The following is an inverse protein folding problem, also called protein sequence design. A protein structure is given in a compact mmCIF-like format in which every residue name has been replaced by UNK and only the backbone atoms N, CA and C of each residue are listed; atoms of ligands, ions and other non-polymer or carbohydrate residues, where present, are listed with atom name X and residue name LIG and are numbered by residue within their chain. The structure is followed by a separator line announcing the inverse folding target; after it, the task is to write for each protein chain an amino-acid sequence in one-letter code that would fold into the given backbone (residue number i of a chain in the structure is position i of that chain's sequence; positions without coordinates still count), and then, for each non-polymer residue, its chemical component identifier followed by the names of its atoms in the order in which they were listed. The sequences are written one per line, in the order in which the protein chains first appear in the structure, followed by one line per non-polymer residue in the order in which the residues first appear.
data_IF_859627140485
#
_entry.id   IF_859627140485
#
_cell.length_a   1.000
_cell.length_b   1.000
_cell.length_c   1.000
_cell.angle_alpha   90.00
_cell.angle_beta   90.00
_cell.angle_gamma   90.00
#
_symmetry.space_group_name_H-M   'P 1'
#
loop_
_entity.id
_entity.type
_entity.pdbx_description
1 polymer ?
#
# COMPACT_ATOMS: atom_id res chain seq x y z
N UNK A 1 7.83 4.49 6.02
CA UNK A 1 7.44 5.07 4.76
C UNK A 1 5.95 5.34 4.05
N UNK A 2 5.51 5.99 3.78
CA UNK A 2 3.82 5.75 2.69
C UNK A 2 3.90 6.04 1.39
N UNK A 3 3.98 4.70 0.94
CA UNK A 3 3.59 4.49 -0.84
C UNK A 3 2.18 4.07 -1.33
N UNK A 4 1.67 5.45 -1.95
CA UNK A 4 0.26 5.93 -2.87
C UNK A 4 0.31 5.37 -4.05
N UNK A 5 -0.58 5.17 -4.46
CA UNK A 5 -1.09 5.08 -6.17
C UNK A 5 -2.74 5.35 -6.10
N UNK A 6 -3.27 6.34 -6.97
CA UNK A 6 -5.06 6.24 -7.13
C UNK A 6 -5.96 6.40 -5.88
N UNK A 7 -5.59 6.94 -4.93
CA UNK A 7 -6.11 7.37 -3.61
C UNK A 7 -5.98 6.01 -2.78
N UNK A 8 -4.78 5.20 -3.11
CA UNK A 8 -4.71 3.79 -2.11
C UNK A 8 -3.49 3.85 -1.88
N UNK A 9 -3.02 3.43 -0.46
CA UNK A 9 -2.01 3.28 -0.06
C UNK A 9 -1.60 2.25 1.07
N UNK A 10 0.03 2.21 1.23
CA UNK A 10 0.07 1.16 2.39
C UNK A 10 1.17 1.68 2.92
N UNK A 11 1.73 1.89 4.04
CA UNK A 11 3.28 2.00 4.81
C UNK A 11 3.89 0.89 5.15
N UNK A 12 4.96 1.16 4.75
CA UNK A 12 6.04 -0.06 4.61
C UNK A 12 7.39 0.60 5.67
N UNK A 13 7.46 -0.91 6.73
CA UNK A 13 8.57 0.04 7.23
C UNK A 13 10.08 -1.19 7.21
N UNK A 14 11.01 -0.29 6.02
CA UNK A 14 12.38 -0.52 5.97
C UNK A 14 13.79 -0.99 6.27
N UNK A 15 14.19 -1.83 6.39
CA UNK A 15 15.31 -2.33 7.45
C UNK A 15 16.44 -1.35 7.68
N UNK A 16 16.65 -0.73 6.75
CA UNK A 16 17.78 -0.03 6.86
C UNK A 16 17.62 1.17 5.54
N UNK A 17 18.09 1.98 5.52
CA UNK A 17 18.09 3.43 4.50
C UNK A 17 18.91 3.14 3.20
N UNK A 18 19.47 2.52 3.09
CA UNK A 18 19.27 1.67 1.91
C UNK A 18 18.54 0.89 0.97
N UNK A 19 17.92 -0.04 2.10
CA UNK A 19 16.94 -1.08 1.86
C UNK A 19 15.61 -0.15 1.35
N UNK A 20 15.55 0.90 2.15
CA UNK A 20 14.59 2.37 2.11
C UNK A 20 14.37 2.86 0.61
N UNK A 21 15.79 3.36 0.32
CA UNK A 21 15.92 3.99 -0.93
C UNK A 21 15.36 3.13 -2.11
N UNK A 22 16.04 1.92 -2.35
CA UNK A 22 15.91 0.72 -3.37
C UNK A 22 13.94 0.67 -3.74
N UNK A 23 13.70 0.30 -2.02
CA UNK A 23 12.41 0.53 -2.41
C UNK A 23 11.45 1.63 -2.89
N UNK A 24 11.71 3.02 -2.41
CA UNK A 24 11.36 3.99 -3.00
C UNK A 24 11.25 4.10 -4.64
N UNK A 25 12.58 3.75 -5.02
CA UNK A 25 12.65 3.81 -6.53
C UNK A 25 12.23 2.72 -7.08
N UNK A 26 11.56 2.00 -7.00
CA UNK A 26 10.82 0.40 -7.40
C UNK A 26 9.87 1.43 -7.33
N UNK A 27 9.18 1.73 -6.32
CA UNK A 27 7.99 2.09 -5.86
C UNK A 27 7.64 3.51 -6.84
N UNK A 28 8.68 4.36 -7.25
CA UNK A 28 8.08 5.63 -7.67
C UNK A 28 8.67 5.10 -9.82
N UNK A 29 9.39 3.64 -9.65
CA UNK A 29 8.91 3.49 -11.09
C UNK A 29 8.04 3.18 -11.73
N UNK A 30 7.19 2.18 -10.64
CA UNK A 30 5.99 1.62 -10.79
C UNK A 30 4.87 3.03 -10.94
N UNK A 31 5.28 3.97 -10.66
CA UNK A 31 4.50 5.30 -10.45
C UNK A 31 3.50 5.37 -9.29
N UNK A 32 4.45 4.62 -7.84
CA UNK A 32 3.23 5.09 -6.59
C UNK A 32 4.18 6.52 -6.51
N UNK A 33 3.77 7.19 -5.52
CA UNK A 33 4.48 8.56 -4.79
C UNK A 33 4.91 7.85 -3.14
N UNK A 34 6.19 8.35 -2.80
CA UNK A 34 7.03 7.90 -1.69
C UNK A 34 7.14 8.82 -1.02
N UNK A 35 6.49 8.69 0.15
CA UNK A 35 6.28 10.20 1.45
C UNK A 35 7.15 9.62 3.15
N UNK A 36 8.07 10.05 3.04
CA UNK A 36 8.64 9.54 4.43
C UNK A 36 7.10 10.01 5.62
N UNK A 37 7.37 8.66 6.78
CA UNK A 37 6.71 8.85 7.70
C UNK A 37 7.28 9.00 8.73
N UNK A 38 6.61 9.82 9.73
CA UNK A 38 7.03 10.38 11.51
C UNK A 38 5.70 10.04 11.85
N UNK A 39 6.14 9.18 13.06
CA UNK A 39 5.12 9.10 14.12
C UNK A 39 3.94 10.29 14.46
N UNK A 40 4.17 11.34 14.76
CA UNK A 40 3.45 12.42 14.61
C UNK A 40 2.38 12.18 13.12
N UNK A 41 2.59 12.29 12.17
CA UNK A 41 1.59 11.68 11.25
C UNK A 41 1.06 10.48 11.18
N UNK A 42 1.55 9.30 11.53
CA UNK A 42 0.95 8.19 10.92
C UNK A 42 -0.38 7.96 12.11
N UNK A 43 -0.05 8.35 13.20
CA UNK A 43 -1.66 8.49 14.03
C UNK A 43 -3.27 8.90 13.51
N UNK A 44 -3.05 10.31 13.15
CA UNK A 44 -4.03 11.03 12.15
C UNK A 44 -3.97 10.43 11.10
N UNK A 45 -3.13 10.22 10.06
CA UNK A 45 -3.65 10.41 8.54
C UNK A 45 -3.53 9.27 8.00
N UNK A 46 -2.56 8.27 9.30
CA UNK A 46 -2.44 7.00 8.20
C UNK A 46 -3.41 5.62 8.68
N UNK A 47 -4.32 5.56 9.52
CA UNK A 47 -4.87 4.86 10.03
C UNK A 47 -6.09 4.21 9.17
N UNK A 48 -5.63 3.19 8.81
CA UNK A 48 -6.05 1.92 7.69
C UNK A 48 -5.93 1.67 6.60
N UNK A 49 -4.76 2.24 6.65
CA UNK A 49 -4.07 1.58 4.98
C UNK A 49 -3.51 0.19 6.06
N UNK A 50 -3.04 -0.50 4.89
CA UNK A 50 -2.15 -1.92 5.20
C UNK A 50 -0.77 -1.56 5.75
N UNK A 51 -0.20 -2.27 6.71
CA UNK A 51 1.29 -2.00 6.95
C UNK A 51 1.66 -3.00 6.80
N UNK A 52 3.20 -3.24 6.01
CA UNK A 52 4.28 -4.05 6.27
C UNK A 52 5.34 -4.05 6.53
N UNK A 53 6.06 -4.86 7.85
CA UNK A 53 7.28 -4.65 8.51
C UNK A 53 8.04 -5.57 7.64
N UNK A 54 8.93 -4.78 6.88
CA UNK A 54 10.17 -5.85 6.24
C UNK A 54 11.34 -5.99 6.95
N UNK A 55 11.67 -5.36 8.00
CA UNK A 55 12.67 -5.76 8.71
C UNK A 55 12.13 -7.06 9.28
N UNK A 56 10.61 -8.05 9.14
CA UNK A 56 10.49 -9.10 9.74
C UNK A 56 10.89 -9.87 8.61
N UNK A 57 11.81 -11.06 8.39
CA UNK A 57 11.93 -11.79 7.29
C UNK A 57 11.14 -12.33 6.36
N UNK A 58 9.56 -12.82 7.28
CA UNK A 58 8.40 -13.60 6.40
C UNK A 58 7.84 -12.57 5.70
N UNK A 59 7.70 -11.04 6.22
CA UNK A 59 7.21 -10.10 5.47
C UNK A 59 8.17 -10.17 4.17
N UNK A 60 9.15 -9.67 4.64
CA UNK A 60 10.29 -9.63 3.84
C UNK A 60 10.33 -10.40 2.23
N UNK A 61 10.14 -11.11 2.51
CA UNK A 61 9.92 -12.49 1.41
C UNK A 61 8.60 -12.88 0.93
N UNK A 62 8.03 -12.19 1.35
CA UNK A 62 6.50 -12.27 0.50
C UNK A 62 5.69 -10.86 0.17
N UNK A 63 7.04 -9.83 0.53
CA UNK A 63 6.37 -8.56 -0.30
C UNK A 63 6.57 -7.97 -1.38
N UNK A 64 5.97 -7.45 -2.04
CA UNK A 64 5.85 -7.49 -3.34
C UNK A 64 5.15 -6.17 -4.14
N UNK A 65 5.93 -4.82 -4.64
CA UNK A 65 5.09 -3.78 -4.96
C UNK A 65 4.05 -4.63 -6.20
N UNK A 66 4.70 -5.49 -7.10
CA UNK A 66 3.60 -5.79 -8.70
C UNK A 66 2.60 -5.91 -7.71
N UNK A 67 2.53 -7.43 -6.93
CA UNK A 67 1.57 -7.83 -6.20
C UNK A 67 0.39 -6.85 -4.96
N UNK A 68 1.03 -5.67 -4.75
CA UNK A 68 0.26 -4.69 -4.29
C UNK A 68 -0.87 -3.91 -5.19
N UNK A 69 0.06 -3.56 -6.05
CA UNK A 69 -0.78 -3.02 -7.53
C UNK A 69 -1.80 -3.88 -7.73
N UNK A 70 -1.26 -5.25 -8.15
CA UNK A 70 -2.52 -6.16 -8.87
C UNK A 70 -3.65 -6.25 -7.82
N UNK A 71 -3.42 -6.30 -7.02
CA UNK A 71 -4.67 -6.17 -5.69
C UNK A 71 -5.70 -5.00 -5.74
N UNK A 72 -4.87 -3.96 -5.96
CA UNK A 72 -5.49 -2.62 -6.09
C UNK A 72 -6.22 -2.20 -7.19
N UNK A 73 -5.39 -2.99 -8.57
CA UNK A 73 -6.95 -3.14 -9.39
C UNK A 73 -7.23 -4.34 -9.63
N UNK A 74 -7.11 -5.30 -8.95
CA UNK A 74 -8.26 -6.12 -8.78
C UNK A 74 -9.19 -5.50 -7.96
N UNK A 75 -9.16 -4.99 -7.16
CA UNK A 75 -10.03 -4.44 -5.71
C UNK A 75 -11.08 -2.91 -6.33
N UNK A 76 -10.53 -2.17 -7.40
CA UNK A 76 -11.04 -1.50 -8.25
C UNK A 76 -12.13 -1.99 -9.69
N UNK A 77 -11.50 -3.17 -10.18
CA UNK A 77 -13.20 -3.36 -11.16
C UNK A 77 -13.51 -4.63 -10.13
N UNK A 78 -13.43 -4.93 -9.08
CA UNK A 78 -14.54 -5.37 -8.18
C UNK A 78 -15.48 -3.83 -8.12
N UNK A 79 -15.30 -3.27 -7.35
CA UNK A 79 -15.74 -1.68 -7.03
C UNK A 79 -16.79 -1.43 -8.65
N UNK A 80 -15.98 -1.07 -9.58
CA UNK A 80 -16.21 -0.48 -11.16
C UNK A 80 -17.69 -1.51 -11.39
N UNK A 81 -17.27 -2.85 -11.26
CA UNK A 81 -18.45 -4.12 -11.96
C UNK A 81 -19.48 -3.90 -10.66
N UNK A 82 -19.53 -3.28 -9.64
CA UNK A 82 -20.90 -3.07 -8.46
C UNK A 82 -21.71 -1.76 -8.82
N UNK A 83 -21.22 -1.10 -9.41
CA UNK A 83 -22.17 0.29 -10.19
C UNK A 83 -23.40 -0.11 -10.70
N UNK A 84 -23.75 -1.99 -11.05
CA UNK A 84 -24.85 -2.14 -11.35
C UNK A 84 -26.29 -2.58 -10.19
N UNK A 85 -25.34 -2.71 -9.05
CA UNK A 85 -26.16 -3.53 -7.82
C UNK A 85 -26.46 -2.56 -6.94
N UNK A 86 -27.40 -1.43 -6.77
CA UNK A 86 -27.72 -0.59 -5.56
C UNK A 86 -28.54 -1.72 -4.62
N UNK A 87 -28.04 -3.12 -4.55
CA UNK A 87 -28.74 -3.73 -3.44
C UNK A 87 -27.73 -4.86 -2.55
N UNK A 88 -27.63 -4.52 -1.72
CA UNK A 88 -26.79 -4.89 -0.34
C UNK A 88 -27.67 -4.65 0.96
N UNK A 89 -28.72 -5.82 0.66
CA UNK A 89 -29.74 -6.37 1.70
C UNK A 89 -28.93 -7.13 2.22
N UNK A 90 -29.11 -7.03 3.83
CA UNK A 90 -28.24 -8.25 4.75
C UNK A 90 -30.02 -8.10 5.90
N UNK A 91 -30.13 -9.24 5.93
CA UNK A 91 -31.28 -9.66 6.84
C UNK A 91 -30.53 -10.29 7.97
#
# INVERSE_FOLDING_TARGET
MFLKKDGAGIVVEAIDASGGENLKQEAESKGMTCQPLTIENFYPDYRGYRYFDLRNPFTRESFSIDYVLEAWEADKRHREGHEGTDEWFIH
#
